data_IF_322549857285
#
_entry.id   IF_322549857285
#
_cell.length_a   1.000
_cell.length_b   1.000
_cell.length_c   1.000
_cell.angle_alpha   90.00
_cell.angle_beta   90.00
_cell.angle_gamma   90.00
#
_symmetry.space_group_name_H-M   'P 1'
#
loop_
_entity.id
_entity.type
_entity.pdbx_description
1 polymer ?
#
# COMPACT_ATOMS: atom_id res chain seq x y z
N UNK A 1 -21.78 7.81 51.55
CA UNK A 1 -20.46 8.64 51.28
C UNK A 1 -19.55 8.52 50.08
N UNK A 2 -19.86 7.17 49.55
CA UNK A 2 -18.82 7.19 48.40
C UNK A 2 -19.19 7.54 47.12
N UNK A 3 -20.10 7.70 46.72
CA UNK A 3 -20.58 7.92 44.82
C UNK A 3 -20.81 9.61 44.72
N UNK A 4 -20.64 10.38 45.91
CA UNK A 4 -20.44 11.76 45.70
C UNK A 4 -18.78 12.12 45.03
N UNK A 5 -17.71 11.17 45.96
CA UNK A 5 -16.28 11.23 45.61
C UNK A 5 -15.91 11.09 44.62
N UNK A 6 -16.52 9.74 44.12
CA UNK A 6 -16.06 9.23 42.94
C UNK A 6 -16.72 10.03 41.44
N UNK A 7 -18.24 10.48 41.99
CA UNK A 7 -18.42 11.70 40.57
C UNK A 7 -17.67 12.93 40.76
N UNK A 8 -17.16 13.50 41.82
CA UNK A 8 -15.99 14.86 41.67
C UNK A 8 -15.09 14.30 41.18
N UNK A 9 -14.54 13.22 41.27
CA UNK A 9 -13.22 12.89 41.04
C UNK A 9 -13.30 12.86 39.21
N UNK A 10 -14.86 11.89 38.66
CA UNK A 10 -14.85 12.14 36.85
C UNK A 10 -14.81 13.08 36.77
N UNK A 11 -16.04 14.57 37.60
CA UNK A 11 -15.81 16.27 37.35
C UNK A 11 -14.38 16.37 36.79
N UNK A 12 -13.41 16.05 37.75
CA UNK A 12 -12.27 16.61 38.13
C UNK A 12 -10.83 16.54 36.76
N UNK A 13 -11.03 15.16 36.18
CA UNK A 13 -11.02 14.72 35.20
C UNK A 13 -11.56 15.28 34.11
N UNK A 14 -12.76 15.48 33.75
CA UNK A 14 -13.49 16.13 33.24
C UNK A 14 -13.32 17.62 32.76
N UNK A 15 -13.10 18.59 33.87
CA UNK A 15 -12.38 19.40 34.00
C UNK A 15 -10.98 19.79 33.34
N UNK A 16 -10.30 19.26 33.79
CA UNK A 16 -8.52 19.19 33.63
C UNK A 16 -8.03 18.29 31.92
N UNK A 17 -9.26 17.51 31.38
CA UNK A 17 -9.13 16.83 30.02
C UNK A 17 -9.37 18.47 29.21
N UNK A 18 -10.36 19.14 29.47
CA UNK A 18 -11.10 20.32 28.90
C UNK A 18 -9.93 22.01 28.70
N UNK A 19 -9.41 21.76 30.27
CA UNK A 19 -8.03 22.85 29.91
C UNK A 19 -6.96 21.97 28.62
N UNK A 20 -6.48 21.14 29.06
CA UNK A 20 -5.54 20.55 28.43
C UNK A 20 -6.04 20.77 26.83
N UNK A 21 -7.15 20.56 26.75
CA UNK A 21 -7.59 20.42 25.27
C UNK A 21 -7.58 22.21 24.47
N UNK A 22 -8.24 22.63 25.56
CA UNK A 22 -7.75 24.80 25.53
C UNK A 22 -6.61 25.07 25.27
N UNK A 23 -5.78 24.30 26.32
CA UNK A 23 -4.45 24.80 25.98
C UNK A 23 -3.59 24.13 24.38
N UNK A 24 -4.04 23.20 24.34
CA UNK A 24 -3.25 22.83 22.73
C UNK A 24 -3.60 23.90 22.11
N UNK A 25 -5.12 24.21 22.33
CA UNK A 25 -5.83 24.83 20.96
C UNK A 25 -4.94 26.41 20.77
N UNK A 26 -4.44 26.80 22.55
CA UNK A 26 -3.71 28.21 22.59
C UNK A 26 -2.23 28.08 21.89
N UNK A 27 -1.65 26.63 22.17
CA UNK A 27 -0.26 26.43 21.27
C UNK A 27 -0.41 26.38 20.10
N UNK A 28 -1.66 25.78 19.32
CA UNK A 28 -1.85 25.66 18.12
C UNK A 28 -1.76 27.41 17.41
N UNK A 29 -3.20 27.77 17.91
CA UNK A 29 -3.09 29.32 17.66
C UNK A 29 -1.78 30.33 17.87
N UNK A 30 -0.44 30.29 19.31
CA UNK A 30 0.52 30.77 18.99
C UNK A 30 1.76 30.59 18.07
N UNK A 31 1.47 29.64 17.40
CA UNK A 31 2.49 29.41 16.00
C UNK A 31 1.79 29.71 14.43
N UNK A 32 0.68 30.68 14.72
CA UNK A 32 0.52 31.27 13.43
C UNK A 32 1.36 32.36 13.04
N UNK A 33 2.10 32.04 11.90
CA UNK A 33 3.27 33.40 11.51
C UNK A 33 2.21 34.73 11.05
N UNK A 34 2.52 36.10 11.49
CA UNK A 34 2.00 37.26 10.98
C UNK A 34 2.23 37.15 9.36
N UNK A 35 1.13 37.56 8.40
CA UNK A 35 1.50 38.16 6.84
C UNK A 35 2.20 38.21 6.91
N UNK A 36 3.65 38.49 6.60
CA UNK A 36 4.51 39.69 6.07
C UNK A 36 4.09 40.26 4.93
N UNK A 37 3.93 41.24 4.41
CA UNK A 37 3.77 42.30 3.59
C UNK A 37 4.70 42.15 2.43
N UNK A 38 4.81 41.89 1.24
CA UNK A 38 5.34 41.89 -0.64
C UNK A 38 5.78 43.20 -0.39
N UNK A 39 7.62 43.30 -0.05
CA UNK A 39 8.08 44.80 -0.48
C UNK A 39 8.99 44.71 -1.86
N UNK A 40 8.53 45.04 -3.44
CA UNK A 40 9.72 45.04 -4.15
C UNK A 40 10.83 45.78 -3.73
N UNK A 41 11.68 45.30 -4.67
CA UNK A 41 12.83 46.35 -4.56
C UNK A 41 13.57 46.00 -6.67
N UNK A 42 13.71 46.85 -6.75
CA UNK A 42 14.22 47.21 -8.44
C UNK A 42 15.96 47.22 -7.85
N UNK A 43 16.55 46.79 -8.28
CA UNK A 43 18.09 46.96 -8.83
C UNK A 43 18.85 47.00 -10.43
N UNK A 44 18.77 48.11 -10.23
CA UNK A 44 19.66 48.75 -12.29
C UNK A 44 21.36 47.99 -11.49
N UNK A 45 21.57 48.05 -12.86
CA UNK A 45 23.20 47.54 -13.02
C UNK A 45 24.05 47.98 -12.53
N UNK A 46 25.29 47.66 -12.31
CA UNK A 46 27.03 48.58 -12.48
C UNK A 46 28.08 47.38 -13.24
N UNK A 47 28.47 47.75 -14.29
CA UNK A 47 29.96 47.19 -14.43
C UNK A 47 31.27 47.91 -13.93
N UNK A 48 32.64 47.71 -14.10
CA UNK A 48 33.51 46.85 -14.88
C UNK A 48 34.74 46.23 -13.48
N UNK A 49 36.12 46.48 -14.16
CA UNK A 49 36.49 45.22 -14.82
C UNK A 49 38.09 44.47 -13.55
N UNK A 50 38.59 43.51 -13.82
CA UNK A 50 40.05 42.72 -13.75
C UNK A 50 40.24 41.86 -13.95
N UNK A 51 41.14 41.61 -14.42
CA UNK A 51 42.04 40.70 -15.54
C UNK A 51 42.79 39.50 -14.49
N UNK A 52 42.47 38.39 -15.90
CA UNK A 52 43.93 37.57 -15.40
C UNK A 52 45.32 37.31 -15.23
N UNK A 53 45.86 36.10 -14.50
CA UNK A 53 45.91 35.17 -15.55
C UNK A 53 46.59 33.39 -15.02
N UNK A 54 46.34 32.44 -15.73
CA UNK A 54 46.10 31.25 -16.08
C UNK A 54 47.93 31.11 -15.78
N UNK A 55 47.86 29.72 -14.65
CA UNK A 55 48.88 28.06 -15.42
C UNK A 55 48.36 27.42 -14.36
N UNK A 56 49.21 25.86 -14.66
CA UNK A 56 48.56 24.88 -14.79
C UNK A 56 48.63 23.79 -14.01
N UNK A 57 48.02 22.55 -13.52
CA UNK A 57 48.91 20.72 -13.39
C UNK A 57 47.33 20.22 -12.95
N UNK A 58 47.45 18.77 -12.98
CA UNK A 58 48.15 17.51 -13.71
C UNK A 58 47.35 16.43 -13.68
N UNK A 59 47.28 15.80 -14.48
CA UNK A 59 46.85 14.35 -14.24
C UNK A 59 47.80 13.71 -13.17
N UNK A 60 46.70 12.99 -12.90
CA UNK A 60 47.34 12.21 -11.45
C UNK A 60 46.36 10.78 -12.19
N UNK A 61 46.57 9.69 -12.53
CA UNK A 61 46.13 8.20 -12.56
C UNK A 61 45.78 7.27 -11.47
N UNK A 62 44.69 6.69 -11.14
CA UNK A 62 44.56 5.66 -10.57
C UNK A 62 44.08 5.46 -9.01
N UNK A 63 42.98 5.39 -8.64
CA UNK A 63 42.85 4.70 -7.44
C UNK A 63 40.89 4.13 -8.27
N UNK A 64 40.62 2.82 -7.69
CA UNK A 64 39.57 2.03 -8.41
C UNK A 64 38.53 2.38 -7.92
N UNK A 65 37.68 2.87 -8.85
CA UNK A 65 36.28 2.91 -7.99
C UNK A 65 35.07 2.04 -7.71
N UNK A 66 34.53 1.87 -6.65
CA UNK A 66 33.93 0.99 -6.40
C UNK A 66 32.41 1.01 -7.21
N UNK A 67 31.99 -0.47 -7.31
CA UNK A 67 30.67 -0.07 -8.30
C UNK A 67 29.62 0.61 -8.15
N UNK A 68 29.63 1.34 -9.57
CA UNK A 68 28.36 2.63 -9.36
C UNK A 68 26.83 1.97 -8.86
N UNK A 69 26.55 2.89 -7.74
CA UNK A 69 24.93 2.93 -7.25
C UNK A 69 24.15 2.60 -8.54
N UNK A 70 23.54 1.61 -8.65
CA UNK A 70 22.27 1.39 -9.58
C UNK A 70 21.18 2.97 -9.53
N UNK A 71 21.34 3.49 -10.68
CA UNK A 71 20.68 4.43 -11.05
C UNK A 71 19.48 4.73 -10.29
N UNK A 72 18.93 5.95 -9.72
CA UNK A 72 17.83 6.36 -9.07
C UNK A 72 17.28 6.34 -10.38
N UNK A 73 15.62 5.61 -10.93
CA UNK A 73 15.01 6.71 -11.89
C UNK A 73 14.70 7.91 -11.50
N UNK A 74 14.03 8.53 -12.31
CA UNK A 74 14.15 10.18 -13.18
C UNK A 74 13.24 10.38 -12.38
N UNK A 75 12.74 11.67 -11.54
CA UNK A 75 11.80 12.24 -10.79
C UNK A 75 10.90 13.05 -11.76
N UNK A 76 9.30 13.22 -11.50
CA UNK A 76 8.58 13.22 -13.04
C UNK A 76 8.46 15.07 -13.46
N UNK A 77 8.09 15.37 -14.32
CA UNK A 77 6.78 16.11 -14.97
C UNK A 77 6.65 15.07 -15.94
N UNK A 78 4.95 14.78 -15.67
CA UNK A 78 4.21 14.10 -16.95
C UNK A 78 3.84 14.76 -18.07
N UNK A 79 4.10 14.12 -19.14
CA UNK A 79 3.92 14.45 -20.51
C UNK A 79 2.75 13.41 -20.88
N UNK A 80 1.35 14.21 -20.55
CA UNK A 80 0.16 13.32 -21.03
C UNK A 80 0.09 13.39 -22.98
N UNK A 81 0.88 12.46 -23.86
CA UNK A 81 -0.17 11.70 -24.97
C UNK A 81 -0.97 11.31 -24.75
N UNK A 82 -2.36 12.27 -24.48
CA UNK A 82 -3.48 11.45 -25.08
C UNK A 82 -4.09 10.61 -26.51
N UNK A 83 -2.89 10.64 -26.89
CA UNK A 83 -3.30 9.41 -28.15
C UNK A 83 -3.00 8.12 -27.89
N UNK A 84 -2.88 8.31 -26.34
CA UNK A 84 -1.99 6.69 -25.92
C UNK A 84 -2.63 6.04 -25.19
N UNK A 85 -3.60 6.65 -24.65
CA UNK A 85 -4.55 5.69 -23.82
C UNK A 85 -5.65 4.81 -24.12
N UNK A 86 -5.37 3.53 -23.55
CA UNK A 86 -6.53 2.98 -23.96
C UNK A 86 -7.41 2.19 -22.84
N UNK A 87 -8.80 2.04 -23.27
CA UNK A 87 -9.64 1.76 -21.83
C UNK A 87 -10.15 0.28 -22.11
N UNK A 88 -9.60 -0.65 -20.85
CA UNK A 88 -10.19 -1.55 -20.97
C UNK A 88 -11.25 -1.90 -19.89
N UNK A 89 -12.28 -2.71 -20.72
CA UNK A 89 -13.99 -3.05 -19.22
C UNK A 89 -14.00 -4.49 -19.38
N UNK A 90 -13.81 -5.12 -18.15
CA UNK A 90 -14.01 -6.62 -18.04
C UNK A 90 -15.28 -6.94 -17.43
N UNK A 91 -15.84 -7.88 -16.59
CA UNK A 91 -16.96 -7.92 -15.79
C UNK A 91 -16.95 -7.70 -14.22
N UNK A 92 -15.34 -6.81 -13.78
CA UNK A 92 -14.70 -6.61 -12.40
C UNK A 92 -14.25 -5.49 -12.49
N UNK A 93 -13.93 -5.28 -13.59
CA UNK A 93 -12.80 -4.15 -13.90
C UNK A 93 -12.90 -2.99 -14.90
N UNK A 94 -12.80 -1.56 -14.31
CA UNK A 94 -12.50 -1.22 -15.69
C UNK A 94 -11.43 -0.23 -15.49
N UNK A 95 -10.54 -0.09 -16.60
CA UNK A 95 -8.92 0.01 -16.46
C UNK A 95 -8.33 1.00 -17.60
N UNK A 96 -8.07 2.27 -17.19
CA UNK A 96 -7.40 2.88 -18.14
C UNK A 96 -5.92 2.98 -18.32
N UNK A 97 -5.10 2.40 -19.04
CA UNK A 97 -3.94 2.56 -19.68
C UNK A 97 -3.16 3.21 -20.51
N UNK A 98 -2.27 3.83 -20.26
CA UNK A 98 -1.36 5.00 -20.62
C UNK A 98 0.28 5.36 -20.81
N UNK A 99 0.39 5.24 -21.76
CA UNK A 99 2.23 5.08 -21.87
C UNK A 99 2.71 4.01 -21.14
N UNK A 100 1.86 2.90 -21.20
CA UNK A 100 2.59 1.44 -20.19
C UNK A 100 2.33 1.65 -18.77
N UNK A 101 1.05 2.92 -18.36
CA UNK A 101 1.00 2.74 -16.92
C UNK A 101 -0.39 2.33 -16.78
N UNK A 102 -0.49 2.17 -15.72
CA UNK A 102 -2.27 1.98 -15.06
C UNK A 102 -2.86 3.07 -14.32
N UNK A 103 -3.35 4.49 -14.75
CA UNK A 103 -3.64 5.37 -14.77
C UNK A 103 -5.11 5.44 -13.68
N UNK A 104 -6.05 4.58 -14.38
CA UNK A 104 -7.37 4.83 -13.75
C UNK A 104 -7.92 3.32 -13.85
N UNK A 105 -8.45 2.82 -12.25
CA UNK A 105 -8.85 1.58 -12.40
C UNK A 105 -10.49 1.47 -11.32
N UNK A 106 -11.21 1.51 -11.77
CA UNK A 106 -12.69 0.84 -11.24
C UNK A 106 -13.20 -0.04 -10.92
N UNK A 107 -13.45 -0.49 -9.82
CA UNK A 107 -13.93 -2.18 -9.53
C UNK A 107 -15.82 -1.98 -9.39
N UNK A 108 -16.23 -2.69 -10.74
CA UNK A 108 -17.48 -2.56 -11.43
C UNK A 108 -18.52 -3.35 -10.89
N UNK A 109 -18.06 -4.10 -9.53
CA UNK A 109 -18.14 -4.91 -8.70
C UNK A 109 -19.03 -4.26 -7.45
N UNK A 110 -18.43 -3.03 -6.90
CA UNK A 110 -18.17 -2.18 -5.87
C UNK A 110 -18.81 -0.88 -5.79
N UNK A 111 -20.08 -0.47 -5.44
CA UNK A 111 -20.42 0.63 -5.52
C UNK A 111 -19.85 1.91 -4.50
N UNK A 112 -19.71 2.68 -4.80
CA UNK A 112 -19.22 4.03 -3.81
C UNK A 112 -20.29 4.23 -2.67
N UNK A 113 -21.60 4.06 -3.10
CA UNK A 113 -22.94 4.13 -2.38
C UNK A 113 -23.37 3.39 -2.33
N UNK A 114 -23.65 2.61 -1.39
CA UNK A 114 -25.19 1.55 -1.54
C UNK A 114 -26.58 2.21 -1.28
N UNK A 115 -26.67 3.29 -1.64
CA UNK A 115 -28.09 3.72 -1.54
C UNK A 115 -28.00 4.92 -2.32
N UNK A 116 -27.49 5.16 -3.01
CA UNK A 116 -27.13 5.69 -4.43
C UNK A 116 -26.63 5.09 -5.66
N UNK A 117 -27.54 4.86 -6.88
CA UNK A 117 -27.30 4.40 -8.20
C UNK A 117 -26.65 5.33 -8.85
N UNK A 118 -26.19 6.59 -8.66
CA UNK A 118 -25.48 7.48 -8.99
C UNK A 118 -24.03 8.17 -8.47
N UNK A 119 -23.47 7.13 -7.58
CA UNK A 119 -22.20 7.68 -6.74
C UNK A 119 -21.33 7.09 -7.88
N UNK A 120 -21.50 6.45 -8.58
CA UNK A 120 -20.60 5.40 -9.29
C UNK A 120 -20.37 4.26 -8.64
N UNK A 121 -18.69 3.86 -9.15
CA UNK A 121 -17.86 3.06 -8.65
C UNK A 121 -16.69 3.13 -7.82
N UNK A 122 -16.26 2.23 -7.00
CA UNK A 122 -14.95 2.39 -6.38
C UNK A 122 -13.64 2.88 -7.52
N UNK A 123 -12.92 4.07 -6.98
CA UNK A 123 -11.90 4.13 -8.12
C UNK A 123 -10.94 3.48 -7.09
N UNK A 124 -9.87 2.65 -7.47
CA UNK A 124 -8.77 2.21 -6.91
C UNK A 124 -7.69 3.07 -7.34
N UNK A 125 -7.42 3.13 -8.70
CA UNK A 125 -6.31 4.46 -9.26
C UNK A 125 -7.49 5.50 -9.82
N UNK A 126 -6.67 7.00 -9.61
CA UNK A 126 -7.16 7.65 -10.09
C UNK A 126 -6.25 8.57 -10.67
N UNK A 127 -5.84 9.70 -11.28
CA UNK A 127 -5.37 10.39 -11.70
C UNK A 127 -5.61 12.16 -11.43
N UNK A 128 -6.52 12.06 -10.55
CA UNK A 128 -6.84 12.89 -10.15
C UNK A 128 -5.66 13.39 -8.74
N UNK A 129 -4.97 14.68 -8.72
CA UNK A 129 -4.34 15.28 -8.30
C UNK A 129 -4.47 15.05 -6.64
N UNK A 130 -6.13 15.40 -5.91
CA UNK A 130 -6.38 15.40 -5.50
C UNK A 130 -6.50 13.96 -4.55
N UNK A 131 -6.16 13.02 -5.74
CA UNK A 131 -6.93 11.49 -5.39
C UNK A 131 -5.78 10.56 -5.34
N UNK A 132 -4.68 11.35 -6.32
CA UNK A 132 -3.58 10.26 -6.90
C UNK A 132 -3.14 9.22 -6.60
N UNK A 133 -3.25 8.36 -7.52
CA UNK A 133 -3.10 7.16 -7.33
C UNK A 133 -2.76 6.09 -8.80
N UNK A 134 -1.85 5.62 -8.67
CA UNK A 134 -1.04 5.15 -9.86
C UNK A 134 -0.32 3.70 -10.27
N UNK A 135 -0.49 2.80 -10.55
CA UNK A 135 0.65 1.35 -10.77
C UNK A 135 1.45 2.01 -12.20
N UNK A 136 2.56 2.39 -12.01
CA UNK A 136 3.47 2.78 -12.93
C UNK A 136 4.40 1.40 -13.35
N UNK A 137 5.05 1.52 -14.32
CA UNK A 137 6.16 0.68 -14.56
C UNK A 137 7.03 0.91 -15.81
N UNK A 138 8.18 0.33 -15.81
CA UNK A 138 9.15 0.72 -16.99
C UNK A 138 10.11 -0.10 -16.90
N UNK A 139 11.32 0.33 -17.77
CA UNK A 139 12.68 0.04 -17.77
C UNK A 139 13.70 1.24 -17.13
N UNK A 140 14.95 0.95 -16.85
CA UNK A 140 16.10 0.83 -16.84
C UNK A 140 17.08 0.46 -17.43
N UNK A 141 18.17 1.33 -18.18
CA UNK A 141 19.34 0.33 -18.51
C UNK A 141 20.99 1.47 -18.27
N UNK A 142 21.72 0.58 -18.20
CA UNK A 142 22.91 0.47 -18.40
C UNK A 142 23.87 0.97 -19.34
N UNK A 143 23.23 0.61 -20.67
CA UNK A 143 23.83 0.59 -22.07
C UNK A 143 22.89 0.75 -23.00
N UNK A 144 22.36 2.14 -22.99
CA UNK A 144 21.51 2.28 -23.90
C UNK A 144 20.28 2.51 -23.45
N UNK A 145 19.54 3.31 -24.10
CA UNK A 145 17.99 4.23 -24.16
C UNK A 145 16.91 2.33 -23.50
N UNK A 146 16.17 3.04 -22.65
CA UNK A 146 14.58 2.55 -21.66
C UNK A 146 13.76 3.15 -21.74
N UNK A 147 12.64 2.57 -22.04
CA UNK A 147 11.38 3.14 -21.97
C UNK A 147 11.23 3.49 -20.30
N UNK A 148 11.01 4.68 -19.82
CA UNK A 148 10.80 4.88 -18.46
C UNK A 148 8.62 4.40 -18.31
N UNK A 149 8.19 5.13 -17.15
CA UNK A 149 6.86 5.16 -17.04
C UNK A 149 6.60 6.71 -17.27
N UNK A 150 7.61 7.39 -18.20
CA UNK A 150 7.02 8.75 -18.57
C UNK A 150 6.72 8.46 -20.50
N UNK A 151 7.60 7.97 -20.94
CA UNK A 151 7.99 7.63 -22.20
C UNK A 151 7.48 6.27 -22.80
N UNK A 152 7.62 6.54 -24.16
CA UNK A 152 6.79 6.23 -25.46
C UNK A 152 6.08 4.58 -25.37
N UNK A 153 5.55 3.72 -24.77
CA UNK A 153 4.69 2.80 -25.17
C UNK A 153 3.59 3.71 -25.50
N UNK A 154 3.44 2.69 -27.14
CA UNK A 154 2.55 3.12 -27.72
C UNK A 154 1.13 1.36 -27.87
N UNK A 155 -0.01 1.83 -27.76
CA UNK A 155 -0.45 0.57 -27.85
C UNK A 155 -0.76 -0.15 -29.23
N UNK A 156 -0.53 -1.09 -29.24
CA UNK A 156 -0.67 -2.16 -30.68
C UNK A 156 -1.94 -1.70 -30.66
N UNK A 157 -2.51 -1.72 -32.06
CA UNK A 157 -3.56 -1.92 -32.74
C UNK A 157 -4.06 -0.45 -32.90
N UNK A 158 -5.88 -0.43 -33.32
CA UNK A 158 -5.89 1.35 -33.78
C UNK A 158 -7.52 1.22 -32.34
N UNK A 159 -7.94 0.04 -31.62
CA UNK A 159 -8.85 0.09 -30.88
C UNK A 159 -8.23 0.96 -29.28
N UNK A 160 -9.30 2.08 -28.96
CA UNK A 160 -8.84 2.71 -27.73
C UNK A 160 -9.96 2.41 -26.46
N UNK A 161 -10.82 1.46 -27.04
CA UNK A 161 -11.98 1.15 -25.88
C UNK A 161 -11.97 -0.63 -25.95
N UNK A 162 -11.12 -1.57 -25.39
CA UNK A 162 -11.26 -2.82 -25.62
C UNK A 162 -12.64 -3.36 -24.74
N UNK A 163 -13.30 -4.04 -24.76
CA UNK A 163 -14.19 -4.88 -23.99
C UNK A 163 -14.21 -6.30 -23.67
N UNK A 164 -14.23 -7.04 -22.70
CA UNK A 164 -14.19 -8.51 -22.76
C UNK A 164 -15.07 -8.82 -23.38
N UNK A 165 -15.14 -9.68 -24.67
CA UNK A 165 -15.95 -10.14 -25.00
C UNK A 165 -16.89 -11.43 -24.47
N UNK A 166 -18.04 -11.72 -24.79
CA UNK A 166 -19.06 -12.67 -24.51
C UNK A 166 -18.34 -14.23 -24.35
N UNK A 167 -18.51 -14.58 -23.18
CA UNK A 167 -17.54 -15.99 -23.58
C UNK A 167 -16.21 -16.37 -23.84
N UNK A 168 -15.17 -14.84 -23.88
CA UNK A 168 -13.81 -15.04 -23.93
C UNK A 168 -13.20 -15.03 -22.36
N UNK A 169 -11.97 -15.65 -22.36
CA UNK A 169 -11.58 -16.14 -20.91
C UNK A 169 -10.84 -14.82 -20.18
N UNK A 170 -10.53 -13.92 -21.37
CA UNK A 170 -9.59 -12.93 -20.89
C UNK A 170 -9.35 -11.38 -22.17
N UNK A 171 -9.33 -10.58 -21.78
CA UNK A 171 -8.30 -9.59 -22.91
C UNK A 171 -6.98 -9.36 -22.60
N UNK A 172 -6.59 -9.03 -23.81
CA UNK A 172 -5.17 -8.54 -23.88
C UNK A 172 -4.75 -7.80 -24.76
N UNK A 173 -4.09 -6.52 -24.03
CA UNK A 173 -3.66 -5.26 -24.46
C UNK A 173 -2.03 -4.99 -24.34
N UNK A 174 -1.48 -5.45 -26.07
CA UNK A 174 0.05 -4.50 -25.92
C UNK A 174 0.20 -3.35 -26.30
N UNK A 175 1.35 -2.94 -25.42
CA UNK A 175 2.33 -2.17 -25.89
C UNK A 175 3.74 -2.10 -26.39
N UNK A 176 3.67 -1.58 -26.94
CA UNK A 176 5.38 -1.41 -27.91
C UNK A 176 6.51 -0.58 -27.78
N UNK A 177 7.16 -0.63 -27.45
CA UNK A 177 8.23 0.75 -27.36
C UNK A 177 9.56 0.27 -28.25
N UNK A 178 10.16 0.96 -29.13
CA UNK A 178 11.02 0.95 -30.17
C UNK A 178 12.10 1.62 -29.79
N UNK A 179 13.06 1.25 -29.23
CA UNK A 179 14.22 2.12 -28.86
C UNK A 179 15.35 2.12 -30.09
N UNK A 180 16.08 3.57 -30.06
CA UNK A 180 16.78 4.04 -31.33
C UNK A 180 18.04 3.08 -31.81
N UNK A 181 18.37 1.78 -30.54
CA UNK A 181 19.33 1.01 -30.91
C UNK A 181 18.79 -0.58 -31.34
N UNK A 182 17.72 -0.97 -31.94
CA UNK A 182 16.95 -1.64 -32.80
C UNK A 182 16.42 -2.86 -31.53
N UNK A 183 16.33 -1.72 -30.25
CA UNK A 183 15.75 -2.94 -29.12
C UNK A 183 14.07 -2.47 -28.97
N UNK A 184 13.17 -3.32 -29.24
CA UNK A 184 11.91 -3.55 -28.92
C UNK A 184 11.43 -4.01 -27.68
N UNK A 185 10.83 -3.57 -27.25
CA UNK A 185 10.20 -3.89 -25.62
C UNK A 185 8.47 -3.93 -25.58
N UNK A 186 7.98 -5.21 -25.84
CA UNK A 186 6.67 -5.67 -25.70
C UNK A 186 5.55 -5.57 -24.26
N UNK A 187 5.57 -4.66 -23.98
CA UNK A 187 4.42 -5.03 -22.80
C UNK A 187 2.94 -5.42 -22.99
N UNK A 188 2.63 -6.31 -22.52
CA UNK A 188 1.14 -6.94 -22.85
C UNK A 188 0.65 -6.95 -21.41
N UNK A 189 -0.83 -6.17 -21.03
CA UNK A 189 -1.40 -6.73 -20.03
C UNK A 189 -2.32 -7.58 -20.51
N UNK A 190 -2.83 -8.49 -19.38
CA UNK A 190 -4.04 -9.70 -19.90
C UNK A 190 -5.00 -9.61 -18.57
N UNK A 191 -6.22 -9.30 -18.74
CA UNK A 191 -7.50 -8.83 -17.98
C UNK A 191 -8.09 -10.52 -18.01
N UNK A 192 -7.67 -11.27 -16.89
CA UNK A 192 -8.55 -12.74 -16.78
C UNK A 192 -10.33 -12.03 -16.40
N UNK A 193 -10.94 -12.98 -17.10
CA UNK A 193 -12.78 -12.86 -16.66
C UNK A 193 -12.82 -13.34 -15.12
N UNK A 194 -13.69 -11.97 -14.27
CA UNK A 194 -13.87 -12.42 -13.23
C UNK A 194 -12.34 -12.23 -11.49
N UNK A 195 -11.42 -11.63 -12.17
CA UNK A 195 -10.29 -11.71 -11.93
C UNK A 195 -9.87 -9.82 -11.09
N UNK A 196 -9.23 -9.54 -10.18
CA UNK A 196 -8.74 -8.81 -9.73
C UNK A 196 -6.97 -8.84 -10.02
N UNK A 197 -6.23 -9.52 -10.30
CA UNK A 197 -4.66 -9.61 -10.64
C UNK A 197 -4.64 -9.59 -12.30
N UNK A 198 -3.52 -8.37 -12.57
CA UNK A 198 -3.84 -7.89 -14.22
C UNK A 198 -2.23 -8.80 -14.63
N UNK A 199 -2.21 -9.77 -15.33
CA UNK A 199 -1.12 -10.09 -15.70
C UNK A 199 -0.62 -9.02 -16.53
N UNK A 200 1.25 -9.15 -16.35
CA UNK A 200 2.06 -7.93 -17.20
C UNK A 200 3.39 -8.81 -17.31
N UNK A 201 3.08 -9.13 -19.10
CA UNK A 201 4.26 -9.36 -19.61
C UNK A 201 5.18 -8.88 -19.91
N UNK A 202 6.24 -8.31 -20.21
CA UNK A 202 7.24 -7.69 -20.64
C UNK A 202 8.11 -9.00 -21.68
N UNK A 203 8.11 -8.45 -23.32
CA UNK A 203 9.56 -9.15 -23.82
C UNK A 203 10.35 -8.28 -24.63
N UNK A 204 11.31 -8.70 -24.17
CA UNK A 204 12.34 -7.54 -24.73
C UNK A 204 13.29 -8.30 -25.89
N UNK A 205 13.32 -7.54 -26.89
CA UNK A 205 14.05 -8.29 -28.49
C UNK A 205 15.22 -7.29 -28.74
N UNK A 206 15.89 -7.67 -28.41
CA UNK A 206 17.22 -6.96 -29.04
C UNK A 206 17.83 -7.72 -31.15
N UNK A 207 17.01 -6.73 -31.76
CA UNK A 207 17.59 -6.67 -33.53
C UNK A 207 18.62 -5.59 -33.50
N UNK A 208 19.60 -5.01 -32.52
CA UNK A 208 20.32 -4.26 -32.56
C UNK A 208 21.56 -5.26 -33.12
N UNK A 209 22.83 -4.51 -32.72
CA UNK A 209 23.92 -5.10 -33.03
C UNK A 209 25.09 -4.96 -31.58
N UNK A 210 24.61 -4.42 -30.47
CA UNK A 210 25.23 -4.57 -29.44
C UNK A 210 24.65 -5.31 -28.28
N UNK A 211 25.02 -5.80 -27.41
CA UNK A 211 24.31 -6.23 -26.09
C UNK A 211 23.48 -5.14 -25.01
N UNK A 212 21.95 -5.70 -25.10
CA UNK A 212 21.64 -4.80 -24.06
C UNK A 212 20.88 -5.09 -22.85
N UNK A 213 21.56 -4.27 -21.56
CA UNK A 213 21.36 -4.66 -20.06
C UNK A 213 20.30 -3.81 -19.82
N UNK A 214 19.52 -4.11 -19.34
CA UNK A 214 17.93 -3.54 -19.07
C UNK A 214 17.68 -4.32 -17.07
N UNK A 215 16.89 -3.23 -16.19
CA UNK A 215 16.58 -3.61 -15.29
C UNK A 215 14.87 -3.17 -15.31
N UNK A 216 13.51 -3.76 -15.39
CA UNK A 216 12.15 -4.29 -15.16
C UNK A 216 12.01 -3.17 -13.40
N UNK A 217 11.34 -1.99 -13.61
CA UNK A 217 10.74 -0.92 -12.36
C UNK A 217 9.26 -1.25 -12.36
N UNK A 218 8.55 -1.52 -11.45
CA UNK A 218 7.41 -1.55 -11.41
C UNK A 218 7.04 -0.91 -9.94
N UNK A 219 6.24 0.09 -9.47
CA UNK A 219 6.14 1.00 -8.48
C UNK A 219 4.87 1.09 -8.07
N UNK A 220 4.06 1.48 -7.44
CA UNK A 220 2.85 2.11 -6.87
C UNK A 220 2.84 3.17 -6.12
N UNK A 221 2.41 4.62 -6.54
CA UNK A 221 2.35 6.04 -7.02
C UNK A 221 1.27 5.93 -6.07
N UNK A 222 1.11 7.14 -4.57
CA UNK A 222 0.15 7.51 -4.10
C UNK A 222 0.26 8.61 -3.57
N UNK A 223 -0.74 9.41 -3.23
CA UNK A 223 -1.11 10.90 -2.52
C UNK A 223 -1.30 9.67 -1.21
N UNK A 224 -1.45 10.47 0.30
CA UNK A 224 -1.91 10.16 1.32
C UNK A 224 -3.20 10.66 1.04
N UNK A 225 -4.50 9.86 1.36
CA UNK A 225 -5.58 9.82 1.10
C UNK A 225 -5.99 10.75 2.49
N UNK A 226 -6.91 11.44 2.28
CA UNK A 226 -7.47 12.71 3.11
C UNK A 226 -8.06 11.65 4.78
N UNK A 227 -7.19 12.03 5.86
CA UNK A 227 -7.81 10.84 6.89
C UNK A 227 -9.29 11.58 7.37
N UNK A 228 -10.62 10.97 7.05
CA UNK A 228 -11.26 11.24 8.18
C UNK A 228 -10.80 10.90 9.53
N UNK A 229 -11.80 11.96 10.23
CA UNK A 229 -11.17 11.46 11.80
C UNK A 229 -12.48 11.72 12.05
N UNK A 230 -12.82 10.77 12.86
CA UNK A 230 -14.16 10.03 14.06
C UNK A 230 -13.94 8.78 14.45
N UNK A 231 -14.73 8.82 15.83
CA UNK A 231 -14.49 7.57 16.28
C UNK A 231 -15.69 6.36 16.02
N UNK A 232 -16.65 6.98 15.00
CA UNK A 232 -17.69 5.95 14.14
C UNK A 232 -17.24 5.98 12.68
N UNK A 233 -15.81 6.33 12.24
CA UNK A 233 -15.42 5.45 10.51
C UNK A 233 -14.31 4.74 10.77
N UNK A 234 -14.67 3.71 10.54
CA UNK A 234 -13.66 2.37 10.31
C UNK A 234 -12.70 2.66 9.82
N UNK A 235 -12.77 3.83 8.39
CA UNK A 235 -11.51 4.25 7.44
C UNK A 235 -10.35 4.76 8.36
N UNK A 236 -10.67 5.49 9.55
CA UNK A 236 -9.79 6.11 10.41
C UNK A 236 -8.77 5.11 11.24
N UNK A 237 -9.24 3.70 11.56
CA UNK A 237 -8.42 2.77 12.33
C UNK A 237 -7.80 1.89 11.53
N UNK A 238 -8.38 2.00 10.16
CA UNK A 238 -7.23 0.78 9.39
C UNK A 238 -5.68 1.30 8.82
N UNK A 239 -5.16 -0.01 8.36
CA UNK A 239 -3.95 0.84 7.95
C UNK A 239 -3.90 1.47 6.39
N UNK A 240 -3.20 2.49 6.56
CA UNK A 240 -2.89 2.89 5.29
C UNK A 240 -1.78 3.12 4.58
N UNK A 241 -0.43 2.45 4.41
CA UNK A 241 1.00 2.65 4.04
C UNK A 241 1.38 1.47 2.85
N UNK A 242 2.59 1.42 3.33
CA UNK A 242 2.89 0.02 2.22
C UNK A 242 3.17 -0.67 2.91
N UNK A 243 3.24 -2.29 2.30
CA UNK A 243 3.40 -3.48 2.67
C UNK A 243 4.34 -3.83 1.84
N UNK A 244 5.10 -5.20 2.27
CA UNK A 244 5.93 -5.72 1.79
C UNK A 244 5.95 -7.16 2.08
N UNK A 245 6.21 -8.74 1.26
CA UNK A 245 6.75 -9.31 1.93
C UNK A 245 7.92 -9.95 1.05
N UNK A 246 8.83 -10.85 2.33
CA UNK A 246 10.02 -11.37 1.52
C UNK A 246 10.06 -12.73 2.26
N UNK A 247 10.45 -13.81 1.65
CA UNK A 247 10.57 -15.08 2.14
C UNK A 247 11.29 -15.34 3.42
N UNK A 248 12.46 -13.94 3.64
CA UNK A 248 13.09 -14.33 4.30
C UNK A 248 12.36 -13.41 5.75
N UNK A 249 11.96 -12.38 5.60
CA UNK A 249 11.71 -11.58 7.00
C UNK A 249 10.35 -11.74 7.03
N UNK A 250 9.51 -12.44 6.35
CA UNK A 250 8.26 -12.39 5.68
C UNK A 250 7.15 -11.03 5.79
N UNK A 251 6.25 -10.80 6.17
CA UNK A 251 5.37 -9.71 5.78
C UNK A 251 5.67 -8.46 7.14
N UNK A 252 5.86 -7.70 6.46
CA UNK A 252 6.14 -5.93 7.08
C UNK A 252 5.55 -4.97 6.49
N UNK A 253 5.34 -3.72 7.32
CA UNK A 253 4.38 -2.99 6.83
C UNK A 253 4.81 -1.21 7.17
N UNK A 254 4.81 -0.29 6.61
CA UNK A 254 4.51 0.98 6.73
C UNK A 254 3.47 1.96 6.43
N UNK A 255 3.45 3.06 7.71
CA UNK A 255 2.62 3.87 7.81
C UNK A 255 3.31 5.24 6.68
N UNK A 256 2.10 5.45 5.65
CA UNK A 256 3.12 7.29 5.15
C UNK A 256 3.55 7.96 5.75
N UNK A 257 3.24 8.21 7.04
CA UNK A 257 3.48 9.15 8.16
C UNK A 257 5.32 8.84 8.31
N UNK A 258 5.58 7.24 8.28
CA UNK A 258 6.65 6.59 9.04
C UNK A 258 7.96 6.41 7.97
N UNK A 259 7.26 6.94 6.27
CA UNK A 259 8.36 6.95 5.40
C UNK A 259 9.29 7.57 5.29
N UNK A 260 9.43 8.66 5.90
CA UNK A 260 10.39 9.80 5.85
C UNK A 260 11.33 9.16 7.20
N UNK A 261 10.96 9.11 8.14
CA UNK A 261 11.20 8.88 9.60
C UNK A 261 11.79 7.55 10.08
N UNK A 262 11.38 6.80 9.57
CA UNK A 262 11.77 5.25 9.26
C UNK A 262 13.21 5.05 8.38
N UNK A 263 13.44 5.89 7.87
CA UNK A 263 14.76 6.38 6.52
C UNK A 263 13.79 4.95 5.17
N UNK A 264 15.15 4.70 4.40
CA UNK A 264 15.15 4.56 3.23
C UNK A 264 14.53 2.46 3.21
N UNK A 265 13.84 2.04 2.52
CA UNK A 265 14.16 0.61 2.48
C UNK A 265 14.78 -0.23 1.59
N UNK A 266 15.63 -0.73 1.72
CA UNK A 266 16.44 -1.30 0.52
C UNK A 266 16.54 -3.13 1.19
N UNK A 267 15.33 -3.77 0.72
CA UNK A 267 15.53 -5.25 0.73
C UNK A 267 15.49 -6.07 -0.47
N UNK A 268 16.58 -6.49 -0.50
CA UNK A 268 16.78 -7.96 -1.35
C UNK A 268 15.55 -8.99 -1.48
N UNK A 269 14.94 -9.62 -2.47
CA UNK A 269 14.33 -10.78 -2.31
C UNK A 269 14.35 -11.73 -3.89
N UNK A 270 14.21 -12.99 -3.08
CA UNK A 270 14.09 -13.87 -4.52
C UNK A 270 12.27 -14.29 -3.96
N UNK A 271 11.55 -13.33 -5.09
CA UNK A 271 10.16 -13.17 -5.07
C UNK A 271 9.33 -12.63 -4.37
N UNK A 272 8.32 -12.44 -3.44
CA UNK A 272 7.38 -11.57 -2.99
C UNK A 272 7.08 -10.63 -3.17
N UNK A 273 6.72 -9.62 -2.24
CA UNK A 273 5.61 -9.07 -3.04
C UNK A 273 5.72 -7.52 -2.39
N UNK A 274 5.00 -6.39 -3.28
CA UNK A 274 5.02 -4.82 -2.48
C UNK A 274 3.46 -4.35 -2.54
N UNK A 275 2.48 -3.73 -1.78
CA UNK A 275 1.40 -3.44 -2.00
C UNK A 275 1.39 -2.18 -1.28
N UNK A 276 0.45 -1.39 -1.73
CA UNK A 276 -0.20 0.32 -0.74
C UNK A 276 -1.84 -0.66 -0.15
N UNK A 277 -2.05 -0.89 0.75
CA UNK A 277 -3.40 -1.34 1.62
C UNK A 277 -3.96 0.29 2.21
N UNK A 278 -5.27 -0.29 1.94
CA UNK A 278 -6.48 0.74 2.72
C UNK A 278 -7.70 0.04 3.29
N UNK A 279 -8.78 0.09 3.75
CA UNK A 279 -9.31 -0.30 4.75
C UNK A 279 -10.21 -1.58 3.84
N UNK A 280 -10.55 -1.29 2.63
CA UNK A 280 -10.90 -2.92 1.82
C UNK A 280 -10.49 -3.13 0.73
N UNK A 281 -9.65 -2.76 0.36
CA UNK A 281 -8.81 -2.46 -0.88
C UNK A 281 -7.62 -2.80 -0.67
N UNK A 282 -6.61 -2.86 -1.65
CA UNK A 282 -5.31 -2.91 -2.02
C UNK A 282 -4.79 -3.00 -3.55
N UNK A 283 -3.52 -2.66 -3.86
CA UNK A 283 -3.12 -2.80 -5.08
C UNK A 283 -1.18 -3.18 -4.57
N UNK A 284 -0.87 -4.45 -5.16
CA UNK A 284 0.09 -4.69 -5.14
C UNK A 284 0.74 -5.55 -6.58
N UNK A 285 2.15 -5.39 -6.36
CA UNK A 285 3.09 -5.62 -7.59
C UNK A 285 3.70 -6.78 -7.43
N UNK A 286 3.74 -8.08 -7.74
CA UNK A 286 3.64 -9.28 -7.63
C UNK A 286 4.57 -9.96 -8.27
N UNK A 287 6.22 -9.63 -8.38
CA UNK A 287 7.45 -10.11 -9.64
C UNK A 287 6.91 -11.48 -9.63
N UNK A 288 8.01 -12.11 -10.30
CA UNK A 288 7.65 -13.72 -10.65
C UNK A 288 8.27 -14.49 -9.46
N UNK A 289 8.30 -15.71 -9.02
CA UNK A 289 8.57 -15.81 -8.12
C UNK A 289 10.24 -16.35 -7.82
N UNK A 290 10.70 -16.46 -8.56
CA UNK A 290 12.55 -16.47 -9.18
C UNK A 290 12.68 -15.98 -9.12
N UNK A 291 12.26 -14.11 -9.41
CA UNK A 291 13.07 -13.08 -9.28
C UNK A 291 13.59 -12.39 -8.23
N UNK A 292 14.71 -12.21 -8.79
CA UNK A 292 15.45 -11.31 -7.24
C UNK A 292 15.14 -9.56 -7.88
N UNK A 293 14.45 -9.14 -6.88
CA UNK A 293 13.93 -7.89 -6.83
C UNK A 293 14.55 -7.35 -5.49
N UNK A 294 14.29 -6.36 -5.75
CA UNK A 294 15.13 -4.74 -4.83
C UNK A 294 13.70 -3.79 -4.44
N UNK A 295 13.09 -3.90 -3.21
CA UNK A 295 12.33 -3.47 -2.83
C UNK A 295 12.60 -2.18 -1.98
N UNK A 296 12.17 -0.88 -2.76
CA UNK A 296 12.00 0.63 -1.74
C UNK A 296 11.26 1.14 -2.34
N UNK A 297 10.90 2.00 -0.62
CA UNK A 297 10.13 3.32 -0.20
C UNK A 297 11.01 4.45 -0.50
N UNK A 298 10.32 5.35 -1.66
CA UNK A 298 10.54 6.25 -1.57
C UNK A 298 9.62 7.28 -1.66
N UNK A 299 10.02 8.91 -1.32
CA UNK A 299 9.12 10.30 -1.69
C UNK A 299 9.44 10.67 -2.72
N UNK A 300 8.50 11.45 -3.75
CA UNK A 300 8.56 12.19 -4.82
C UNK A 300 7.61 13.52 -4.55
N UNK A 301 8.38 14.76 -5.31
CA UNK A 301 7.65 15.87 -5.08
C UNK A 301 7.04 16.27 -6.33
N UNK A 302 5.79 16.26 -6.73
CA UNK A 302 4.98 16.68 -7.95
C UNK A 302 4.05 17.84 -7.71
N UNK A 303 4.30 19.43 -8.13
CA UNK A 303 3.43 20.59 -8.19
C UNK A 303 2.97 20.55 -6.54
N UNK A 304 3.99 20.37 -5.60
CA UNK A 304 3.85 20.56 -4.10
C UNK A 304 3.35 19.73 -3.38
N UNK A 305 2.97 18.85 -3.76
CA UNK A 305 2.53 17.44 -3.58
C UNK A 305 2.99 16.60 -3.25
N UNK A 306 3.51 15.61 -2.06
CA UNK A 306 4.13 14.74 -1.65
C UNK A 306 3.57 13.25 -2.21
N UNK A 307 4.02 12.61 -3.20
CA UNK A 307 3.87 11.15 -3.73
C UNK A 307 4.82 10.14 -2.84
N UNK A 308 4.08 9.23 -2.27
CA UNK A 308 4.69 7.84 -1.79
C UNK A 308 4.38 6.79 -2.84
N UNK A 309 5.93 6.92 -3.03
CA UNK A 309 5.93 5.47 -3.67
C UNK A 309 6.77 4.16 -3.27
N UNK A 310 6.10 3.08 -3.75
CA UNK A 310 6.73 1.86 -3.34
C UNK A 310 7.62 1.19 -4.20
N UNK A 311 8.60 0.73 -4.57
CA UNK A 311 8.71 0.01 -6.02
C UNK A 311 9.59 -1.22 -6.08
N UNK A 312 9.45 -2.19 -6.68
CA UNK A 312 9.82 -3.48 -6.90
C UNK A 312 11.07 -3.44 -8.55
N UNK A 313 12.20 -3.10 -7.92
CA UNK A 313 13.24 -2.96 -9.23
C UNK A 313 14.12 -4.51 -9.30
N UNK A 314 13.28 -5.13 -10.68
CA UNK A 314 13.16 -6.82 -10.75
C UNK A 314 14.80 -6.60 -11.37
N UNK A 315 15.16 -8.17 -11.62
CA UNK A 315 16.69 -8.63 -11.85
C UNK A 315 16.94 -8.16 -13.26
N UNK A 316 18.67 -8.11 -13.23
CA UNK A 316 19.35 -7.74 -14.41
C UNK A 316 19.03 -8.24 -15.91
N UNK A 317 18.49 -7.90 -16.69
CA UNK A 317 18.48 -8.62 -18.21
C UNK A 317 18.81 -8.31 -19.05
N UNK A 318 19.84 -9.32 -19.32
CA UNK A 318 21.57 -8.98 -20.46
C UNK A 318 20.44 -9.55 -21.63
N UNK A 319 20.48 -9.43 -22.91
CA UNK A 319 20.01 -9.61 -24.22
C UNK A 319 21.35 -9.08 -25.35
N UNK A 320 21.41 -10.18 -25.73
CA UNK A 320 22.34 -10.52 -26.86
C UNK A 320 21.75 -10.23 -28.22
N UNK A 321 22.31 -9.58 -29.39
CA UNK A 321 22.14 -9.56 -30.59
C UNK A 321 21.25 -10.76 -31.12
N UNK A 322 20.07 -10.64 -31.71
CA UNK A 322 19.52 -11.53 -32.28
C UNK A 322 18.59 -12.27 -30.95
N UNK A 323 18.89 -11.63 -29.54
CA UNK A 323 17.75 -12.56 -28.80
C UNK A 323 16.84 -12.22 -27.98
N UNK A 324 16.08 -12.59 -27.32
CA UNK A 324 14.96 -12.25 -26.43
C UNK A 324 14.75 -12.71 -24.96
N UNK A 325 14.68 -11.88 -24.35
CA UNK A 325 14.03 -12.36 -22.68
C UNK A 325 12.53 -11.29 -22.28
N UNK A 326 12.29 -12.31 -20.93
CA UNK A 326 11.45 -12.42 -20.71
C UNK A 326 10.89 -11.88 -19.19
N UNK A 327 10.31 -11.00 -18.70
CA UNK A 327 9.49 -11.04 -17.33
C UNK A 327 8.15 -10.66 -17.42
N UNK A 328 8.16 -11.59 -16.19
CA UNK A 328 6.89 -11.94 -15.47
C UNK A 328 6.05 -10.99 -14.38
N UNK A 329 5.32 -10.22 -14.41
CA UNK A 329 4.37 -10.06 -12.95
C UNK A 329 2.76 -9.74 -12.59
N UNK A 330 2.34 -9.62 -11.92
CA UNK A 330 1.16 -9.47 -11.67
C UNK A 330 0.76 -8.18 -10.76
N UNK A 331 -0.39 -7.64 -11.56
CA UNK A 331 -0.26 -6.64 -10.73
C UNK A 331 -1.75 -6.78 -10.15
N UNK A 332 -2.10 -6.65 -8.89
CA UNK A 332 -3.56 -6.83 -7.95
C UNK A 332 -4.27 -5.56 -7.79
N UNK A 333 -5.17 -5.02 -8.35
CA UNK A 333 -6.07 -4.13 -8.19
C UNK A 333 -7.52 -4.61 -7.85
N UNK A 334 -7.34 -4.42 -7.10
CA UNK A 334 -9.19 -4.96 -6.24
C UNK A 334 -9.22 -5.27 -4.52
N UNK A 335 -10.34 -6.06 -4.02
CA UNK A 335 -10.91 -5.84 -3.09
C UNK A 335 -10.05 -6.57 -1.90
N UNK A 336 -10.07 -6.94 -1.15
CA UNK A 336 -9.54 -8.14 0.46
C UNK A 336 -10.40 -9.68 0.46
N UNK A 337 -10.68 -10.24 -0.75
CA UNK A 337 -11.56 -10.98 -0.78
C UNK A 337 -10.08 -12.37 -0.55
N UNK A 338 -10.27 -13.07 0.24
CA UNK A 338 -9.50 -13.78 0.93
C UNK A 338 -9.39 -15.02 -0.29
N UNK A 339 -10.50 -15.93 -0.90
CA UNK A 339 -10.68 -16.78 -1.82
C UNK A 339 -9.77 -16.65 -3.02
N UNK A 340 -10.44 -15.06 -3.34
CA UNK A 340 -9.52 -14.48 -4.70
C UNK A 340 -8.00 -14.20 -4.95
N UNK A 341 -7.54 -13.83 -3.49
CA UNK A 341 -6.34 -13.87 -3.23
C UNK A 341 -5.35 -14.95 -2.91
N UNK A 342 -5.90 -16.25 -2.61
CA UNK A 342 -5.29 -17.55 -1.99
C UNK A 342 -5.38 -17.89 -3.45
N UNK A 343 -6.58 -17.65 -4.75
CA UNK A 343 -6.40 -18.49 -5.96
C UNK A 343 -4.96 -18.05 -6.63
N UNK A 344 -4.07 -16.79 -6.31
CA UNK A 344 -3.18 -16.36 -7.06
C UNK A 344 -1.96 -17.12 -6.61
N UNK A 345 -1.93 -18.25 -5.58
CA UNK A 345 -0.59 -18.86 -5.04
C UNK A 345 -0.04 -18.02 -4.82
N UNK A 346 0.38 -17.15 -4.06
CA UNK A 346 1.41 -15.99 -3.63
C UNK A 346 1.83 -16.22 -2.16
N UNK A 347 2.77 -16.74 -1.61
CA UNK A 347 2.82 -16.44 -0.14
C UNK A 347 2.82 -15.55 0.43
N UNK A 348 2.34 -15.52 1.68
CA UNK A 348 2.09 -14.05 2.19
C UNK A 348 1.02 -13.20 1.82
N UNK A 349 0.77 -13.44 0.34
CA UNK A 349 -0.32 -12.27 0.31
C UNK A 349 -1.78 -11.88 1.05
N UNK A 350 -2.17 -13.00 1.98
CA UNK A 350 -3.05 -12.74 2.93
C UNK A 350 -2.72 -12.28 3.66
N UNK A 351 -1.77 -11.90 3.91
CA UNK A 351 -1.95 -11.08 4.74
C UNK A 351 -1.90 -9.22 4.53
N UNK A 352 -2.39 -9.18 3.51
CA UNK A 352 -2.85 -7.57 2.91
C UNK A 352 -3.97 -7.48 3.42
N UNK A 353 -4.93 -8.48 3.81
CA UNK A 353 -5.98 -8.71 4.23
C UNK A 353 -6.03 -8.01 5.39
N UNK A 354 -5.09 -7.45 6.70
CA UNK A 354 -4.57 -6.99 7.78
C UNK A 354 -5.69 -7.47 8.61
N UNK A 355 -5.51 -9.33 9.32
CA UNK A 355 -6.34 -9.26 10.02
C UNK A 355 -5.71 -9.07 11.63
N UNK A 356 -4.72 -9.07 11.33
CA UNK A 356 -4.20 -8.15 12.70
C UNK A 356 -2.69 -8.23 12.49
N UNK A 357 -1.79 -7.61 13.36
CA UNK A 357 -0.61 -6.70 13.68
C UNK A 357 0.00 -8.31 13.99
N UNK A 358 -0.28 -9.02 15.10
CA UNK A 358 0.34 -10.03 15.84
C UNK A 358 -0.38 -11.85 14.66
N UNK A 359 0.82 -12.43 14.66
CA UNK A 359 0.22 -13.23 13.69
C UNK A 359 -0.34 -14.31 14.03
N UNK A 360 -0.54 -14.80 15.09
CA UNK A 360 -1.54 -15.44 16.23
C UNK A 360 -3.06 -15.05 15.55
N UNK A 361 -2.67 -13.64 16.54
CA UNK A 361 -4.73 -13.63 16.15
C UNK A 361 -5.40 -13.20 14.57
N UNK A 362 -4.16 -13.19 14.13
CA UNK A 362 -4.70 -13.27 12.31
C UNK A 362 -4.60 -14.31 11.82
N UNK A 363 -4.17 -15.30 12.45
CA UNK A 363 -4.24 -17.21 12.16
C UNK A 363 -5.88 -17.54 13.20
N UNK A 364 -6.31 -16.75 13.79
CA UNK A 364 -7.61 -17.23 14.48
C UNK A 364 -8.67 -16.46 13.69
N UNK A 365 -8.31 -15.41 13.26
CA UNK A 365 -9.36 -14.37 12.22
C UNK A 365 -9.85 -14.95 11.26
N UNK A 366 -8.50 -15.72 10.82
CA UNK A 366 -8.88 -16.39 9.36
C UNK A 366 -9.44 -17.61 9.61
N UNK A 367 -9.20 -18.71 10.81
CA UNK A 367 -10.11 -19.69 11.21
C UNK A 367 -11.45 -19.42 11.47
N UNK A 368 -11.55 -18.06 12.10
CA UNK A 368 -12.98 -17.63 12.86
C UNK A 368 -13.71 -17.56 11.23
N UNK A 369 -13.33 -16.39 10.03
CA UNK A 369 -13.61 -16.42 8.98
C UNK A 369 -14.07 -17.23 8.00
N UNK A 370 -13.25 -18.10 8.05
CA UNK A 370 -13.38 -19.85 7.37
C UNK A 370 -14.86 -20.61 7.95
N UNK A 371 -14.79 -20.68 9.15
CA UNK A 371 -16.36 -20.98 9.20
C UNK A 371 -17.45 -20.39 9.47
N UNK A 372 -17.39 -18.95 9.44
CA UNK A 372 -18.42 -18.02 8.66
C UNK A 372 -18.67 -18.14 7.58
N UNK A 373 -17.42 -18.09 6.88
CA UNK A 373 -17.99 -18.33 5.22
C UNK A 373 -19.27 -19.46 5.20
N UNK A 374 -18.39 -20.92 5.70
CA UNK A 374 -18.69 -22.30 5.75
C UNK A 374 -20.74 -22.08 5.96
N UNK A 375 -20.59 -21.54 7.03
CA UNK A 375 -22.08 -21.04 7.69
C UNK A 375 -22.83 -20.44 6.28
N UNK A 376 -22.00 -19.19 6.01
CA UNK A 376 -22.40 -18.56 5.04
C UNK A 376 -22.77 -18.98 3.28
N UNK A 377 -22.08 -19.74 3.58
CA UNK A 377 -22.16 -20.92 1.89
C UNK A 377 -23.64 -21.69 2.03
N UNK A 378 -24.07 -22.10 3.33
CA UNK A 378 -25.57 -22.87 3.74
C UNK A 378 -26.55 -21.87 3.85
N UNK A 379 -26.60 -21.08 4.51
CA UNK A 379 -27.81 -19.67 4.84
C UNK A 379 -27.42 -18.66 3.75
N UNK A 380 -26.25 -18.78 3.02
CA UNK A 380 -26.97 -17.29 1.67
C UNK A 380 -27.07 -16.30 2.76
N UNK A 381 -26.90 -15.87 4.04
CA UNK A 381 -26.94 -14.41 4.50
C UNK A 381 -25.91 -14.19 5.94
N UNK A 382 -25.41 -13.01 5.19
CA UNK A 382 -24.12 -12.92 6.51
C UNK A 382 -24.60 -12.81 8.03
N UNK A 383 -25.67 -11.90 8.00
CA UNK A 383 -26.36 -11.93 9.81
C UNK A 383 -27.04 -12.98 10.72
N UNK A 384 -27.70 -13.67 9.81
CA UNK A 384 -27.86 -15.60 10.02
C UNK A 384 -26.44 -16.04 10.23
N UNK A 385 -25.54 -15.70 9.29
CA UNK A 385 -24.63 -16.68 9.91
C UNK A 385 -23.48 -16.12 10.67
N UNK A 386 -23.53 -14.72 11.17
CA UNK A 386 -22.84 -13.97 12.50
C UNK A 386 -23.50 -15.52 13.71
N UNK A 387 -25.14 -15.15 13.57
CA UNK A 387 -25.72 -15.41 15.14
C UNK A 387 -25.57 -17.02 14.86
N UNK A 388 -25.57 -17.35 13.76
CA UNK A 388 -24.88 -19.09 13.89
C UNK A 388 -23.47 -19.63 14.35
N UNK A 389 -22.65 -18.06 13.76
CA UNK A 389 -21.44 -18.51 14.40
C UNK A 389 -21.41 -18.20 15.88
N UNK A 390 -21.73 -17.24 16.49
CA UNK A 390 -21.99 -16.96 17.68
C UNK A 390 -22.12 -18.15 18.66
N UNK A 391 -23.19 -18.39 17.93
CA UNK A 391 -24.06 -19.97 18.75
C UNK A 391 -22.65 -21.19 18.75
N UNK A 392 -22.24 -21.28 17.94
CA UNK A 392 -21.31 -22.24 17.81
C UNK A 392 -19.89 -21.89 18.43
N UNK A 393 -19.46 -20.79 18.83
CA UNK A 393 -18.53 -20.55 19.41
C UNK A 393 -19.15 -20.41 20.98
N UNK A 394 -20.23 -19.78 21.55
CA UNK A 394 -20.75 -19.97 22.84
C UNK A 394 -20.91 -21.48 23.14
N UNK A 395 -21.16 -22.68 22.18
CA UNK A 395 -21.31 -23.83 22.82
C UNK A 395 -19.73 -24.80 22.87
N UNK A 396 -19.34 -24.43 21.97
CA UNK A 396 -17.64 -24.57 22.21
C UNK A 396 -16.73 -24.15 23.43
N UNK A 397 -17.16 -22.99 23.68
CA UNK A 397 -16.61 -22.42 25.37
C UNK A 397 -17.48 -23.06 26.49
N UNK A 398 -18.44 -23.27 26.39
CA UNK A 398 -19.68 -23.66 27.42
C UNK A 398 -18.84 -24.11 28.24
N UNK A 399 -17.82 -25.65 28.45
CA UNK A 399 -17.36 -26.08 29.59
C UNK A 399 -16.64 -24.83 30.33
N UNK A 400 -15.75 -23.91 29.54
CA UNK A 400 -14.93 -23.02 30.14
C UNK A 400 -16.01 -22.22 30.58
N UNK A 401 -16.63 -21.71 30.22
CA UNK A 401 -17.74 -20.90 30.47
C UNK A 401 -18.24 -21.38 32.10
N UNK A 402 -18.84 -22.37 31.99
CA UNK A 402 -19.58 -23.64 33.01
C UNK A 402 -18.47 -23.46 34.26
N UNK A 403 -17.35 -23.81 33.71
CA UNK A 403 -16.24 -23.30 35.22
C UNK A 403 -15.88 -22.44 35.89
N UNK A 404 -16.23 -21.51 34.56
CA UNK A 404 -16.40 -19.81 35.33
C UNK A 404 -16.86 -19.30 36.65
N UNK A 405 -18.35 -19.98 35.86
CA UNK A 405 -19.43 -20.06 36.87
C UNK A 405 -19.40 -19.89 37.83
N UNK A 406 -18.89 -21.29 38.23
CA UNK A 406 -18.98 -21.89 39.40
C UNK A 406 -17.61 -21.83 40.42
N UNK A 407 -16.45 -20.86 39.51
CA UNK A 407 -15.53 -20.29 40.67
C UNK A 407 -16.27 -19.02 41.08
N UNK A 408 -16.59 -18.34 40.09
CA UNK A 408 -17.44 -17.46 40.67
C UNK A 408 -18.65 -17.40 42.13
N UNK A 409 -19.06 -18.64 41.90
CA UNK A 409 -20.20 -18.94 42.93
C UNK A 409 -19.67 -19.40 43.88
N UNK A 410 -18.04 -19.92 44.34
CA UNK A 410 -17.22 -20.60 45.29
C UNK A 410 -17.28 -18.69 45.73
N UNK A 411 -16.28 -18.27 45.17
CA UNK A 411 -16.27 -16.86 45.82
C UNK A 411 -17.15 -15.67 46.21
N UNK A 412 -18.25 -16.18 45.69
CA UNK A 412 -19.34 -15.57 46.05
C UNK A 412 -20.00 -16.12 47.62
N UNK A 413 -19.61 -17.28 47.92
CA UNK A 413 -19.75 -17.73 49.15
C UNK A 413 -18.60 -17.83 50.04
N UNK A 414 -17.17 -17.44 49.31
CA UNK A 414 -16.39 -16.68 50.13
C UNK A 414 -16.22 -15.28 50.93
N UNK A 415 -17.10 -14.54 50.03
CA UNK A 415 -17.32 -13.02 50.48
C UNK A 415 -17.96 -13.02 51.88
N UNK A 416 -18.23 -13.27 52.66
CA UNK A 416 -18.68 -12.73 53.95
C UNK A 416 -17.31 -13.60 55.02
N UNK A 417 -16.61 -14.50 54.66
CA UNK A 417 -15.62 -14.81 55.13
C UNK A 417 -14.24 -14.08 55.08
N UNK A 418 -14.15 -13.60 53.79
CA UNK A 418 -13.53 -12.37 53.39
C UNK A 418 -13.51 -11.07 54.03
N UNK A 419 -15.08 -10.88 54.25
CA UNK A 419 -14.86 -9.28 55.09
C UNK A 419 -14.64 -9.52 56.00
N UNK A 420 -15.10 -11.22 57.57
CA UNK A 420 -14.51 -11.31 58.54
C UNK A 420 -13.28 -10.99 58.02
N UNK A 421 -12.20 -11.65 57.95
CA UNK A 421 -11.08 -11.62 57.72
C UNK A 421 -10.09 -10.19 57.64
N UNK A 422 -10.97 -8.98 56.61
CA UNK A 422 -10.79 -7.95 56.74
C UNK A 422 -10.80 -6.87 57.72
N UNK A 423 -12.10 -7.34 58.66
CA UNK A 423 -12.57 -7.06 59.82
C UNK A 423 -11.49 -7.08 61.12
N UNK A 424 -10.27 -8.13 60.86
CA UNK A 424 -9.92 -8.66 61.81
C UNK A 424 -8.29 -8.12 61.79
N UNK A 425 -8.09 -8.14 60.29
CA UNK A 425 -6.72 -8.36 60.12
C UNK A 425 -6.47 -6.97 59.01
N UNK A 426 -7.28 -5.75 58.83
CA UNK A 426 -7.74 -4.92 58.17
C UNK A 426 -6.07 -4.04 57.77
N UNK A 427 -5.78 -3.60 59.07
CA UNK A 427 -4.08 -3.22 59.63
C UNK A 427 -3.30 -4.00 59.07
N UNK A 428 -3.02 -5.15 58.77
CA UNK A 428 -1.70 -5.89 58.34
C UNK A 428 -1.84 -6.65 57.32
N UNK A 429 -1.34 -5.47 56.09
CA UNK A 429 -1.85 -6.33 54.43
C UNK A 429 -0.62 -7.73 54.03
N UNK A 430 0.64 -7.76 55.10
CA UNK A 430 0.85 -9.38 55.16
C UNK A 430 0.00 -9.97 55.39
N UNK A 431 -0.18 -9.99 57.14
CA UNK A 431 -0.97 -10.88 57.42
C UNK A 431 -2.80 -11.45 56.34
N UNK A 432 -2.87 -10.15 55.71
CA UNK A 432 -4.05 -10.46 55.09
C UNK A 432 -4.34 -10.98 53.78
N UNK A 433 -2.96 -10.97 53.39
CA UNK A 433 -2.42 -11.66 52.22
C UNK A 433 -2.31 -13.23 52.50
N UNK A 434 -2.18 -13.54 53.38
CA UNK A 434 -1.39 -14.93 53.96
C UNK A 434 -2.31 -15.91 54.53
N UNK A 435 -3.67 -15.50 54.56
CA UNK A 435 -4.87 -15.91 55.36
C UNK A 435 -6.20 -16.01 54.17
#
# INVERSE_FOLDING_TARGET
MNQTRVFLLFAWIAVATLLWMEWNKEQTAAHQPEPVATQATTTTGGAVPGAVPTVPTATAAGVPNAPAQAGAAPTAAANTNANNAVTVTTDTLRVTLDGGNVRNAELLRFPLDAKEGDAGNVKLFDADPAHFYEAQSGWVSNTGAAPDHLSNFVPEGAERNVTLASGADAVRVPFVWTGPNGVTIRRTYTFPRGGYAIEVRDEVVNNGSANWQGYVYRQLVRNPPPQKTGYTNPEAFAFHGATWYTPDEKYDRRKYEDFVDDGTLDKESTGGWIALLQHYFFSAWIPGDKDKSKFTLTTTQDNGVTHYVVRALGPGVNVAPGQKAETHARLWVGPKLVSAIEAQNVPGLTRAVDFSRFSIMATLAGWLFFVLSAIHSVVGNWGWSIIGLVILVRALLYPIAAKQFQSMAKMRKLAPRMQQLKERYGDDRQKLQLA
#
